data_IF_436618765851
#
_entry.id   IF_436618765851
#
_cell.length_a   1.000
_cell.length_b   1.000
_cell.length_c   1.000
_cell.angle_alpha   90.00
_cell.angle_beta   90.00
_cell.angle_gamma   90.00
#
_symmetry.space_group_name_H-M   'P 1'
#
loop_
_entity.id
_entity.type
_entity.pdbx_description
1 polymer ?
#
# COMPACT_ATOMS: atom_id res chain seq x y z
N UNK A 1 3.67 7.33 15.43
CA UNK A 1 3.76 6.19 13.78
C UNK A 1 4.23 6.99 13.42
N UNK A 2 5.45 6.54 12.66
CA UNK A 2 5.86 6.88 11.42
C UNK A 2 5.45 5.83 9.79
N UNK A 3 5.09 7.28 8.95
CA UNK A 3 4.62 6.54 7.35
C UNK A 3 6.01 6.77 7.02
N UNK A 4 6.34 5.39 6.20
CA UNK A 4 7.08 5.33 5.17
C UNK A 4 7.16 4.66 3.42
N UNK A 5 7.15 5.71 2.46
CA UNK A 5 6.90 5.21 1.57
C UNK A 5 8.09 4.63 0.72
N UNK A 6 7.49 3.66 -0.60
CA UNK A 6 8.60 2.72 -1.40
C UNK A 6 8.21 3.72 -2.66
N UNK A 7 8.84 2.99 -3.60
CA UNK A 7 9.21 3.66 -4.89
C UNK A 7 7.51 3.71 -6.39
N UNK A 8 6.72 4.54 -5.62
CA UNK A 8 5.39 4.52 -6.25
C UNK A 8 5.23 4.81 -7.78
N UNK A 9 5.96 5.20 -8.01
CA UNK A 9 5.91 6.45 -9.65
C UNK A 9 6.15 5.45 -11.28
N UNK A 10 6.95 4.61 -10.52
CA UNK A 10 7.21 3.24 -12.07
C UNK A 10 6.69 2.03 -11.81
N UNK A 11 5.72 2.05 -13.07
CA UNK A 11 4.82 0.73 -13.31
C UNK A 11 6.00 -0.40 -13.64
N UNK A 12 5.27 -1.43 -13.48
CA UNK A 12 5.73 -2.85 -13.99
C UNK A 12 5.53 -2.91 -15.31
N UNK A 13 5.22 -1.97 -16.53
CA UNK A 13 4.80 -2.88 -17.97
C UNK A 13 6.19 -3.40 -18.30
N UNK A 14 5.71 -4.95 -19.01
CA UNK A 14 6.61 -5.22 -19.52
C UNK A 14 6.84 -4.98 -21.01
N UNK A 15 6.87 -4.61 -21.69
CA UNK A 15 7.40 -3.58 -23.10
C UNK A 15 8.78 -4.09 -23.28
N UNK A 16 9.21 -4.54 -24.44
CA UNK A 16 10.69 -5.35 -24.81
C UNK A 16 11.30 -4.07 -25.09
N UNK A 17 10.52 -2.84 -25.19
CA UNK A 17 11.10 -1.60 -26.22
C UNK A 17 11.71 -1.02 -24.91
N UNK A 18 12.97 -0.01 -25.37
CA UNK A 18 13.64 1.08 -24.53
C UNK A 18 12.96 2.31 -25.23
N UNK A 19 12.12 3.05 -24.00
CA UNK A 19 11.55 4.54 -24.29
C UNK A 19 12.27 5.19 -22.99
N UNK A 20 12.98 6.60 -23.19
CA UNK A 20 13.83 7.45 -22.55
C UNK A 20 13.59 7.26 -20.81
N UNK A 21 12.19 6.67 -20.41
CA UNK A 21 11.43 7.19 -19.20
C UNK A 21 11.85 5.76 -18.98
N UNK A 22 12.62 4.88 -19.25
CA UNK A 22 13.14 3.08 -18.91
C UNK A 22 13.80 2.87 -17.93
N UNK A 23 14.22 2.04 -16.92
CA UNK A 23 15.12 1.27 -16.14
C UNK A 23 14.75 -0.08 -15.71
N UNK A 24 16.02 -0.60 -15.59
CA UNK A 24 16.45 -2.06 -14.95
C UNK A 24 16.62 -1.80 -13.58
N UNK A 25 15.27 -2.28 -12.46
CA UNK A 25 15.28 -2.43 -11.58
C UNK A 25 16.54 -3.33 -10.91
N UNK A 26 16.94 -3.73 -9.68
CA UNK A 26 18.01 -4.80 -9.23
C UNK A 26 17.58 -6.13 -9.24
N UNK A 27 16.10 -5.95 -9.88
CA UNK A 27 15.39 -7.70 -10.28
C UNK A 27 15.92 -7.87 -11.64
N UNK A 28 16.05 -6.77 -12.58
CA UNK A 28 16.58 -7.01 -13.62
C UNK A 28 14.88 -7.03 -14.55
N UNK A 29 14.15 -6.24 -13.69
CA UNK A 29 12.32 -6.08 -14.79
C UNK A 29 12.48 -4.57 -15.02
N UNK A 30 12.34 -4.35 -16.45
CA UNK A 30 12.07 -2.94 -17.16
C UNK A 30 10.66 -2.04 -16.02
N UNK A 31 10.82 -1.14 -15.54
CA UNK A 31 10.58 -0.13 -15.39
C UNK A 31 10.38 1.06 -15.71
N UNK A 32 9.17 1.78 -15.78
CA UNK A 32 8.82 3.04 -16.64
C UNK A 32 7.88 3.73 -15.81
N UNK A 33 8.61 5.05 -15.84
CA UNK A 33 7.58 6.74 -15.12
C UNK A 33 6.30 6.49 -15.82
N UNK A 34 5.59 6.58 -14.46
CA UNK A 34 3.74 6.42 -15.15
C UNK A 34 3.74 8.09 -14.51
N UNK A 35 3.19 8.73 -14.68
CA UNK A 35 2.69 10.09 -14.39
C UNK A 35 1.51 10.20 -13.65
N UNK A 36 0.54 9.15 -14.09
CA UNK A 36 -1.05 9.19 -13.14
C UNK A 36 -0.60 8.29 -12.01
N UNK A 37 0.64 7.78 -11.70
CA UNK A 37 1.37 7.10 -10.16
C UNK A 37 1.85 8.81 -9.69
N UNK A 38 2.47 9.18 -10.54
CA UNK A 38 3.46 10.55 -9.95
C UNK A 38 2.19 11.24 -9.41
N UNK A 39 0.92 11.64 -10.17
CA UNK A 39 0.15 12.51 -9.55
C UNK A 39 -0.21 11.92 -8.17
N UNK A 40 -0.87 10.88 -8.65
CA UNK A 40 -1.58 10.27 -7.17
C UNK A 40 -0.56 9.47 -5.80
N UNK A 41 0.99 9.80 -6.12
CA UNK A 41 1.74 10.05 -5.10
C UNK A 41 1.86 11.19 -4.25
N UNK A 42 1.51 12.20 -5.13
CA UNK A 42 1.60 13.38 -3.84
C UNK A 42 0.41 13.56 -2.73
N UNK A 43 -0.19 13.09 -3.08
CA UNK A 43 -1.76 13.13 -2.21
C UNK A 43 -1.35 11.74 -0.94
N UNK A 44 -0.56 11.00 -1.41
CA UNK A 44 -1.05 9.93 -0.57
C UNK A 44 -0.28 9.58 0.69
N UNK A 45 0.64 11.00 0.98
CA UNK A 45 0.85 11.26 2.85
C UNK A 45 -0.20 11.49 3.38
N UNK A 46 -0.99 12.33 3.12
CA UNK A 46 -2.78 13.10 3.55
C UNK A 46 -3.56 11.73 3.64
N UNK A 47 -3.72 11.18 2.26
CA UNK A 47 -4.48 9.81 2.38
C UNK A 47 -4.19 8.82 3.30
N UNK A 48 -2.89 8.13 3.41
CA UNK A 48 -2.41 7.72 4.81
C UNK A 48 -2.92 8.05 5.88
N UNK A 49 -2.52 9.05 6.40
CA UNK A 49 -3.25 10.02 7.70
C UNK A 49 -4.78 9.86 7.71
N UNK A 50 -5.36 9.85 6.94
CA UNK A 50 -6.63 10.17 6.70
C UNK A 50 -7.61 8.39 7.26
N UNK A 51 -6.84 8.00 6.06
CA UNK A 51 -7.62 6.45 5.85
C UNK A 51 -7.22 5.64 7.96
N UNK A 52 -5.59 6.49 8.50
CA UNK A 52 -5.83 5.45 10.02
C UNK A 52 -6.67 6.51 10.96
N UNK A 53 -7.12 7.52 11.10
CA UNK A 53 -7.78 8.61 11.43
C UNK A 53 -9.08 7.95 11.31
N UNK A 54 -9.45 8.07 10.69
CA UNK A 54 -10.89 7.57 10.46
C UNK A 54 -10.82 5.83 10.48
N UNK A 55 -10.08 5.10 10.52
CA UNK A 55 -10.32 3.48 10.62
C UNK A 55 -10.66 2.98 9.25
N UNK A 56 -9.83 3.30 8.57
CA UNK A 56 -10.67 2.18 7.49
C UNK A 56 -10.19 1.31 7.26
N UNK A 57 -11.23 0.01 6.51
CA UNK A 57 -11.04 -1.19 6.93
C UNK A 57 -9.72 -1.76 5.71
N UNK A 58 -9.44 -2.97 5.93
CA UNK A 58 -8.18 -3.46 5.25
C UNK A 58 -8.32 -4.99 5.34
N UNK A 59 -7.79 -5.48 4.32
CA UNK A 59 -7.88 -6.56 3.84
C UNK A 59 -6.32 -7.43 3.14
N UNK A 60 -6.12 -8.75 3.95
CA UNK A 60 -5.29 -9.30 3.41
C UNK A 60 -5.22 -9.59 2.18
N UNK A 61 -4.21 -8.94 1.32
CA UNK A 61 -3.74 -9.08 -0.05
C UNK A 61 -2.85 -10.34 -0.37
N UNK A 62 -3.28 -10.91 -0.79
CA UNK A 62 -1.44 -12.01 -1.21
C UNK A 62 -1.15 -12.19 -2.69
N UNK A 63 0.01 -11.33 -3.26
CA UNK A 63 0.37 -11.63 -4.26
C UNK A 63 1.43 -12.56 -4.72
N UNK A 64 2.38 -12.64 -5.74
CA UNK A 64 3.72 -13.39 -5.93
C UNK A 64 4.73 -13.69 -4.68
N UNK A 65 4.90 -12.06 -4.10
CA UNK A 65 5.74 -12.12 -3.58
C UNK A 65 5.68 -12.06 -1.89
N UNK A 66 4.32 -12.48 -1.66
CA UNK A 66 4.22 -12.69 -0.45
C UNK A 66 2.23 -12.27 0.17
N UNK A 67 2.50 -12.27 1.49
CA UNK A 67 1.09 -11.49 2.04
C UNK A 67 1.43 -10.01 2.18
N UNK A 68 0.26 -8.89 2.45
CA UNK A 68 0.42 -7.52 2.55
C UNK A 68 -1.10 -7.23 3.12
N UNK A 69 -1.29 -5.83 3.50
CA UNK A 69 -2.40 -5.87 4.06
C UNK A 69 -2.60 -4.56 2.78
N UNK A 70 -3.88 -4.47 2.49
CA UNK A 70 -5.02 -3.53 1.26
C UNK A 70 -5.37 -2.72 2.08
N UNK A 71 -5.96 -1.52 1.47
CA UNK A 71 -6.84 -0.98 2.18
C UNK A 71 -6.96 0.05 1.04
N UNK A 72 -8.87 0.33 0.90
CA UNK A 72 -9.00 1.00 -0.26
C UNK A 72 -9.17 2.33 0.10
N UNK A 73 -8.69 3.61 -0.84
CA UNK A 73 -9.23 4.83 -0.25
C UNK A 73 -10.39 5.73 -0.15
N UNK A 74 -11.85 4.31 0.20
CA UNK A 74 -13.27 4.77 0.55
C UNK A 74 -13.52 4.53 2.01
N UNK A 75 -13.74 4.88 2.58
CA UNK A 75 -14.45 4.58 3.90
C UNK A 75 -15.47 2.99 3.80
N UNK A 76 -16.15 3.44 3.01
CA UNK A 76 -16.89 2.42 2.88
C UNK A 76 -17.14 2.10 1.31
N UNK A 77 -15.81 0.78 0.96
CA UNK A 77 -15.80 0.64 -0.46
C UNK A 77 -16.63 0.00 -1.21
N UNK A 78 -17.05 0.41 -2.14
CA UNK A 78 -17.86 -0.17 -3.10
C UNK A 78 -16.92 -1.09 -4.22
N UNK A 79 -17.30 -2.06 -5.01
CA UNK A 79 -16.59 -2.81 -6.55
C UNK A 79 -16.82 -1.69 -7.37
N UNK A 80 -15.57 -2.12 -7.82
CA UNK A 80 -15.16 -1.13 -9.13
C UNK A 80 -13.54 -0.63 -9.01
N UNK A 81 -13.62 0.09 -9.82
CA UNK A 81 -11.90 0.65 -10.14
C UNK A 81 -11.78 1.83 -9.20
N UNK A 82 -10.45 0.99 -8.01
CA UNK A 82 -10.88 1.80 -6.79
C UNK A 82 -8.77 2.11 -6.86
N UNK A 83 -8.78 3.73 -5.61
CA UNK A 83 -7.26 3.27 -5.41
C UNK A 83 -7.04 2.44 -4.34
N UNK A 84 -6.24 2.05 -4.48
CA UNK A 84 -5.55 0.98 -3.21
C UNK A 84 -4.41 1.25 -2.81
N UNK A 85 -4.23 1.26 -1.28
CA UNK A 85 -2.79 1.32 -0.82
C UNK A 85 -2.96 -0.30 0.30
N UNK A 86 -1.58 -0.50 -0.72
CA UNK A 86 -0.88 -1.93 -0.05
C UNK A 86 0.19 -1.29 0.61
N UNK A 87 0.54 -1.75 2.17
CA UNK A 87 1.40 -1.61 3.54
C UNK A 87 1.19 -2.67 4.13
N UNK A 88 2.96 -2.54 4.81
CA UNK A 88 3.04 -3.44 6.22
C UNK A 88 2.63 -2.81 7.59
N UNK A 89 2.91 -3.45 8.40
CA UNK A 89 2.73 -2.62 10.19
C UNK A 89 4.27 -3.01 10.75
N UNK A 90 4.68 -2.56 10.78
CA UNK A 90 6.25 -3.31 11.81
C UNK A 90 6.28 -2.64 13.00
N UNK A 91 6.85 -3.35 14.29
CA UNK A 91 7.11 -2.69 15.26
C UNK A 91 7.92 -2.10 15.40
N UNK A 92 7.95 -0.47 16.05
CA UNK A 92 9.08 0.26 15.72
C UNK A 92 10.15 0.24 16.95
N UNK A 93 11.55 0.45 16.15
CA UNK A 93 12.32 0.47 17.29
C UNK A 93 13.36 1.94 17.83
N UNK A 94 12.52 3.17 17.23
CA UNK A 94 13.09 4.30 17.64
C UNK A 94 11.95 4.72 18.59
N UNK A 95 13.06 5.89 19.57
CA UNK A 95 12.00 6.43 20.33
C UNK A 95 10.97 7.48 20.07
N UNK A 96 9.71 7.48 20.72
CA UNK A 96 7.94 8.10 20.62
C UNK A 96 7.72 7.58 19.64
N UNK A 97 8.41 5.93 18.72
CA UNK A 97 7.69 5.63 17.61
C UNK A 97 7.28 4.00 18.28
N UNK A 98 5.73 3.96 18.16
CA UNK A 98 5.57 2.93 18.85
C UNK A 98 5.26 1.71 16.93
N UNK A 99 4.63 2.27 16.31
CA UNK A 99 4.38 1.26 14.53
C UNK A 99 5.13 1.93 13.61
N UNK A 100 5.82 1.39 12.80
CA UNK A 100 5.98 1.91 11.39
C UNK A 100 5.30 1.57 10.13
N UNK A 101 4.54 1.90 9.46
CA UNK A 101 3.25 2.10 8.50
C UNK A 101 4.60 2.21 6.93
N UNK A 102 4.81 1.04 6.69
CA UNK A 102 5.67 1.15 5.50
C UNK A 102 4.61 0.44 3.97
N UNK A 103 4.22 1.46 3.30
CA UNK A 103 3.55 1.61 1.79
C UNK A 103 4.68 1.22 0.53
N UNK A 104 4.05 -0.10 0.36
CA UNK A 104 4.75 -0.92 -0.51
C UNK A 104 4.14 -0.31 -1.57
N UNK A 105 2.87 -0.19 -1.76
CA UNK A 105 2.88 0.63 -3.57
C UNK A 105 1.43 0.77 -3.14
N UNK A 106 0.81 1.97 -4.18
CA UNK A 106 -0.94 2.30 -4.38
C UNK A 106 -0.80 2.45 -5.57
N UNK A 107 -2.03 2.13 -6.19
CA UNK A 107 -2.21 2.21 -7.69
C UNK A 107 -4.01 1.87 -8.07
N UNK A 108 -4.43 2.03 -8.64
CA UNK A 108 -5.77 2.03 -9.08
C UNK A 108 -5.74 0.64 -9.18
N UNK A 109 -6.79 -0.34 -9.09
CA UNK A 109 -7.26 -1.62 -9.41
C UNK A 109 -8.34 -2.07 -9.28
N UNK A 110 -9.08 -2.74 -10.45
CA UNK A 110 -10.85 -3.03 -10.36
C UNK A 110 -10.94 -4.41 -8.84
N UNK A 111 -11.68 -4.12 -7.95
CA UNK A 111 -11.89 -4.20 -6.74
C UNK A 111 -13.80 -5.18 -7.12
N UNK A 112 -13.66 -6.48 -6.47
CA UNK A 112 -14.62 -6.65 -6.23
C UNK A 112 -14.83 -7.29 -5.07
N UNK A 113 -15.49 -6.33 -4.15
CA UNK A 113 -15.66 -6.80 -2.65
C UNK A 113 -16.75 -7.85 -2.17
N UNK A 114 -17.33 -8.82 -3.04
CA UNK A 114 -18.06 -9.55 -3.03
C UNK A 114 -16.66 -10.94 -2.55
N UNK A 115 -15.42 -10.36 -3.54
CA UNK A 115 -14.18 -11.86 -3.17
C UNK A 115 -13.64 -11.11 -1.79
N UNK A 116 -13.75 -10.47 -1.23
CA UNK A 116 -13.38 -9.71 0.16
C UNK A 116 -14.14 -10.32 1.55
N UNK A 117 -14.32 -11.04 1.54
CA UNK A 117 -14.90 -11.32 3.08
C UNK A 117 -14.51 -11.03 4.27
N UNK A 118 -13.21 -11.09 4.84
CA UNK A 118 -12.63 -10.83 6.48
C UNK A 118 -12.05 -9.54 6.02
N UNK A 119 -12.52 -8.82 6.66
CA UNK A 119 -11.86 -7.36 6.28
C UNK A 119 -11.64 -7.08 8.13
N UNK A 120 -10.17 -6.25 8.73
CA UNK A 120 -9.69 -5.74 9.65
C UNK A 120 -10.04 -4.09 9.51
N UNK A 121 -10.11 -3.62 10.66
CA UNK A 121 -10.06 -2.19 10.94
C UNK A 121 -8.24 -1.97 11.02
N UNK A 122 -7.91 -0.60 10.30
CA UNK A 122 -6.32 -0.62 10.54
C UNK A 122 -6.37 -0.13 12.19
N UNK A 123 -6.67 0.20 13.07
CA UNK A 123 -6.63 0.68 14.23
C UNK A 123 -6.23 -0.59 14.78
N UNK A 124 -6.97 -1.82 14.69
CA UNK A 124 -7.35 -2.88 15.28
C UNK A 124 -5.75 -3.57 14.93
N UNK A 125 -5.26 -3.12 13.34
CA UNK A 125 -4.03 -3.87 12.51
C UNK A 125 -2.94 -3.37 13.45
N UNK A 126 -2.93 -2.11 13.73
CA UNK A 126 -2.35 -0.94 14.74
C UNK A 126 -2.03 -1.55 15.84
N UNK A 127 -2.96 -1.92 16.62
CA UNK A 127 -2.98 -1.82 17.60
C UNK A 127 -2.16 -3.69 18.09
N UNK A 128 -2.76 -4.43 17.14
CA UNK A 128 -2.09 -5.65 17.25
C UNK A 128 -0.75 -5.43 17.14
N UNK A 129 -0.01 -4.54 16.12
CA UNK A 129 1.30 -4.66 15.21
C UNK A 129 1.57 -4.21 16.74
N UNK A 130 1.51 -3.24 17.78
CA UNK A 130 2.06 -2.69 18.65
C UNK A 130 1.91 -3.75 20.01
N UNK A 131 1.22 -3.96 20.38
CA UNK A 131 1.26 -4.94 21.75
C UNK A 131 1.66 -6.17 21.58
N UNK A 132 1.21 -6.90 20.15
CA UNK A 132 1.80 -7.84 20.33
C UNK A 132 3.64 -8.31 19.64
N UNK A 133 4.04 -6.86 19.48
CA UNK A 133 5.24 -6.81 18.91
C UNK A 133 5.43 -7.57 17.36
N UNK A 134 4.41 -7.86 16.69
CA UNK A 134 4.29 -8.53 15.61
C UNK A 134 4.69 -8.01 14.14
N UNK A 135 5.04 -8.28 13.22
CA UNK A 135 4.89 -7.65 11.81
C UNK A 135 3.65 -8.33 11.55
N UNK A 136 2.54 -6.96 10.86
CA UNK A 136 2.03 -7.44 9.90
C UNK A 136 1.54 -7.28 8.71
N UNK A 137 1.92 -8.88 7.87
CA UNK A 137 1.79 -8.08 6.68
C UNK A 137 0.87 -7.72 5.82
#
# INVERSE_FOLDING_TARGET
>A
MRVSFTCHVYSKKDSQEAIETRFRDEGGRWREFCPIRHLASADLPGLCVTMMEQNFPSWISKDKNGESNMAVTERQPTSGNRYAVFYYLYPSRADNIHVEFVVKSAYHLNIDMGHYRKRELMRSLLKTCHYRQKTIP
#
